data_IF_960457487400
#
_entry.id   IF_960457487400
#
_cell.length_a   1.000
_cell.length_b   1.000
_cell.length_c   1.000
_cell.angle_alpha   90.00
_cell.angle_beta   90.00
_cell.angle_gamma   90.00
#
_symmetry.space_group_name_H-M   'P 1'
#
loop_
_entity.id
_entity.type
_entity.pdbx_description
1 polymer ?
#
# COMPACT_ATOMS: atom_id res chain seq x y z
N UNK A 1 -10.41 -8.35 -14.40
CA UNK A 1 -10.75 -8.09 -13.49
C UNK A 1 -9.40 -7.12 -12.49
N UNK A 2 -8.56 -7.15 -12.59
CA UNK A 2 -7.43 -6.17 -11.46
C UNK A 2 -7.80 -4.95 -12.17
N UNK A 3 -8.16 -4.69 -13.53
CA UNK A 3 -8.41 -3.27 -13.60
C UNK A 3 -9.72 -3.24 -13.01
N UNK A 4 -10.85 -3.65 -13.02
CA UNK A 4 -12.40 -3.60 -12.90
C UNK A 4 -12.07 -3.42 -11.36
N UNK A 5 -11.30 -3.98 -10.08
CA UNK A 5 -11.01 -3.53 -9.11
C UNK A 5 -10.44 -2.08 -8.94
N UNK A 6 -9.49 -1.77 -9.67
CA UNK A 6 -8.92 -0.23 -9.62
C UNK A 6 -9.98 0.65 -9.88
N UNK A 7 -10.84 0.36 -10.91
CA UNK A 7 -11.92 1.56 -10.90
C UNK A 7 -12.93 1.29 -10.15
N UNK A 8 -12.76 1.00 -8.87
CA UNK A 8 -13.75 1.38 -7.64
C UNK A 8 -13.32 2.47 -7.27
N UNK A 9 -14.36 3.05 -6.34
CA UNK A 9 -14.05 4.75 -6.00
C UNK A 9 -13.34 4.83 -4.44
N UNK A 10 -13.58 3.18 -3.76
CA UNK A 10 -13.20 3.63 -2.11
C UNK A 10 -12.26 2.02 -2.12
N UNK A 11 -11.53 1.74 -0.94
CA UNK A 11 -11.36 0.65 -0.29
C UNK A 11 -12.73 0.02 -0.08
N UNK A 12 -13.64 0.63 0.90
CA UNK A 12 -14.71 0.03 0.91
C UNK A 12 -15.22 -0.91 0.04
N UNK A 13 -15.28 -0.53 -1.27
CA UNK A 13 -16.49 -0.40 -2.52
C UNK A 13 -15.34 -2.20 -3.03
N UNK A 14 -14.16 -1.94 -3.48
CA UNK A 14 -12.90 -3.00 -3.04
C UNK A 14 -13.18 -4.22 -2.31
N UNK A 15 -13.22 -3.83 -1.07
CA UNK A 15 -13.57 -4.70 -0.85
C UNK A 15 -14.88 -6.16 -0.18
N UNK A 16 -15.74 -4.86 -0.59
CA UNK A 16 -17.20 -5.48 -0.77
C UNK A 16 -17.19 -6.02 -2.79
N UNK A 17 -16.26 -5.87 -3.71
CA UNK A 17 -16.54 -6.37 -4.65
C UNK A 17 -15.25 -7.55 -4.80
N UNK A 18 -14.35 -8.13 -3.52
CA UNK A 18 -13.78 -9.19 -3.30
C UNK A 18 -14.55 -10.19 -2.58
N UNK A 19 -15.13 -9.61 -1.42
CA UNK A 19 -16.48 -10.43 -1.04
C UNK A 19 -16.97 -11.21 -1.89
N UNK A 20 -17.70 -10.56 -2.56
CA UNK A 20 -18.73 -10.99 -3.75
C UNK A 20 -18.31 -12.12 -4.69
N UNK A 21 -16.83 -11.89 -5.31
CA UNK A 21 -16.23 -12.57 -6.20
C UNK A 21 -15.49 -13.92 -5.58
N UNK A 22 -14.74 -13.48 -4.52
CA UNK A 22 -13.84 -14.61 -3.88
C UNK A 22 -14.50 -15.49 -2.41
N UNK A 23 -15.88 -14.92 -1.87
CA UNK A 23 -16.23 -15.17 -0.95
C UNK A 23 -15.83 -14.84 0.57
N UNK A 24 -13.97 -14.57 0.48
CA UNK A 24 -13.44 -14.12 1.58
C UNK A 24 -12.11 -13.85 1.00
N UNK A 25 -11.82 -12.32 1.65
CA UNK A 25 -10.30 -12.35 1.72
C UNK A 25 -9.35 -12.03 3.39
N UNK A 26 -8.12 -12.31 3.44
CA UNK A 26 -7.71 -12.23 4.85
C UNK A 26 -6.88 -11.22 4.40
N UNK A 27 -6.97 -10.23 5.39
CA UNK A 27 -6.44 -9.14 5.88
C UNK A 27 -4.52 -9.60 6.37
N UNK A 28 -3.26 -9.61 5.76
CA UNK A 28 -2.15 -9.48 6.11
C UNK A 28 -1.96 -9.27 7.15
N UNK A 29 -1.32 -7.47 6.29
CA UNK A 29 -0.90 -6.17 6.81
C UNK A 29 -1.24 -5.03 5.90
N UNK A 30 -1.19 -4.24 6.77
CA UNK A 30 -1.46 -2.73 6.65
C UNK A 30 -0.33 -2.04 7.17
N UNK A 31 0.20 -1.72 6.18
CA UNK A 31 1.54 -0.77 6.01
C UNK A 31 1.19 0.73 5.78
N UNK A 32 1.76 1.66 6.79
CA UNK A 32 1.96 2.88 6.73
C UNK A 32 3.40 3.46 6.19
N UNK A 33 3.15 4.79 5.52
CA UNK A 33 4.48 5.67 5.17
C UNK A 33 3.59 7.23 5.25
N UNK A 34 4.09 7.70 6.61
CA UNK A 34 3.80 8.98 6.54
C UNK A 34 2.33 8.90 7.12
N UNK A 35 1.39 9.92 7.04
CA UNK A 35 -0.38 10.63 6.69
C UNK A 35 -0.74 9.96 5.90
N UNK A 36 0.04 9.91 4.49
CA UNK A 36 -0.86 9.58 3.16
C UNK A 36 -0.43 8.46 2.60
N UNK A 37 0.22 7.66 3.21
CA UNK A 37 0.23 6.42 2.04
C UNK A 37 0.08 5.22 3.18
N UNK A 38 -0.82 4.15 2.41
CA UNK A 38 -1.22 2.76 3.03
C UNK A 38 -1.39 1.73 2.22
N UNK A 39 -0.71 0.49 2.62
CA UNK A 39 -0.62 -0.84 1.78
C UNK A 39 -1.65 -1.34 2.08
N UNK A 40 -2.54 -2.09 2.02
CA UNK A 40 -3.35 -3.12 2.67
C UNK A 40 -3.14 -4.67 1.38
N UNK A 41 -1.96 -5.00 2.31
CA UNK A 41 -2.19 -7.00 1.85
C UNK A 41 -2.94 -7.50 2.63
N UNK A 42 -3.99 -8.34 1.17
CA UNK A 42 -4.61 -9.48 1.02
C UNK A 42 -4.31 -10.17 0.50
N UNK A 43 -4.32 -11.56 0.90
CA UNK A 43 -4.52 -12.97 0.62
C UNK A 43 -6.20 -13.22 0.00
N UNK A 44 -6.24 -13.28 -1.21
CA UNK A 44 -7.31 -13.65 -1.75
C UNK A 44 -7.67 -15.10 -2.43
N UNK A 45 -8.33 -15.84 -2.36
CA UNK A 45 -8.96 -17.15 -2.40
C UNK A 45 -8.05 -17.85 -4.10
N UNK A 46 -7.56 -18.56 -4.36
CA UNK A 46 -6.93 -18.65 -5.38
C UNK A 46 -7.79 -19.25 -6.83
N UNK A 47 -8.14 -18.43 -7.29
CA UNK A 47 -8.95 -18.99 -8.69
C UNK A 47 -7.85 -17.89 -9.91
N UNK A 48 -6.84 -18.50 -10.73
CA UNK A 48 -6.46 -17.63 -11.82
C UNK A 48 -6.93 -16.69 -12.70
N UNK A 49 -8.48 -17.46 -13.15
CA UNK A 49 -9.02 -16.65 -14.09
C UNK A 49 -9.84 -15.39 -13.45
N UNK A 50 -9.35 -15.03 -12.43
CA UNK A 50 -10.05 -14.20 -11.53
C UNK A 50 -8.82 -12.86 -11.14
N UNK A 51 -7.59 -13.25 -10.71
CA UNK A 51 -6.31 -12.72 -10.34
C UNK A 51 -5.13 -13.20 -11.09
N UNK A 52 -4.46 -12.31 -11.56
CA UNK A 52 -3.10 -12.86 -11.91
C UNK A 52 -2.18 -13.10 -10.50
N UNK A 53 -2.71 -12.95 -9.46
CA UNK A 53 -1.99 -13.78 -8.41
C UNK A 53 -2.50 -13.56 -6.94
N UNK A 54 -2.37 -14.70 -6.22
CA UNK A 54 -3.27 -14.99 -4.97
C UNK A 54 -2.78 -13.40 -3.76
N UNK A 55 -1.81 -12.92 -3.99
CA UNK A 55 -1.87 -11.65 -2.95
C UNK A 55 -2.33 -10.35 -4.00
N UNK A 56 -3.08 -9.62 -3.66
CA UNK A 56 -3.25 -7.93 -3.59
C UNK A 56 -2.85 -6.90 -2.53
N UNK A 57 -1.96 -6.06 -2.98
CA UNK A 57 -1.58 -4.87 -2.71
C UNK A 57 -2.60 -4.33 -2.96
N UNK A 58 -3.02 -3.49 -1.96
CA UNK A 58 -4.24 -1.86 -2.20
C UNK A 58 -3.79 -0.58 -1.87
N UNK A 59 -2.91 -0.02 -2.40
CA UNK A 59 -2.30 1.56 -2.27
C UNK A 59 -3.54 2.02 -2.32
N UNK A 60 -3.97 3.27 -0.99
CA UNK A 60 -4.86 3.89 -0.92
C UNK A 60 -4.20 5.46 0.03
N UNK A 61 -4.77 6.76 -0.46
CA UNK A 61 -4.39 7.59 0.69
C UNK A 61 -5.22 7.07 1.42
N UNK A 62 -5.51 8.54 2.85
CA UNK A 62 -5.69 8.54 4.13
C UNK A 62 -7.72 8.46 4.07
N UNK A 63 -8.09 8.92 3.02
CA UNK A 63 -9.57 8.88 2.55
C UNK A 63 -9.88 7.35 1.94
N UNK A 64 -8.95 6.27 1.82
CA UNK A 64 -9.11 5.20 1.61
C UNK A 64 -9.43 5.35 -0.34
N UNK A 65 -8.71 6.58 -1.02
CA UNK A 65 -8.85 6.58 -2.26
C UNK A 65 -7.95 5.84 -3.11
N UNK A 66 -8.14 4.72 -4.28
CA UNK A 66 -7.46 3.59 -4.17
C UNK A 66 -6.57 4.30 -5.71
N UNK A 67 -5.11 4.11 -5.51
CA UNK A 67 -3.79 5.04 -6.13
C UNK A 67 -3.25 3.65 -6.94
N UNK A 68 -2.87 2.24 -6.31
CA UNK A 68 -2.53 1.60 -7.15
C UNK A 68 -2.65 0.10 -6.21
N UNK A 69 -2.54 -0.78 -7.54
CA UNK A 69 -3.26 -2.48 -7.40
C UNK A 69 -1.90 -3.18 -7.61
N UNK A 70 -1.02 -4.02 -6.97
CA UNK A 70 -0.19 -4.66 -7.22
C UNK A 70 -0.65 -6.45 -6.97
N UNK A 71 -0.47 -7.15 -7.37
CA UNK A 71 -0.73 -8.63 -7.34
C UNK A 71 0.58 -9.35 -7.29
N UNK A 72 0.58 -10.13 -6.46
CA UNK A 72 1.86 -11.02 -6.21
C UNK A 72 1.47 -12.40 -6.07
N UNK A 73 2.27 -13.31 -6.03
CA UNK A 73 1.67 -14.84 -5.43
C UNK A 73 2.53 -14.90 -4.09
N UNK A 74 3.17 -13.91 -3.54
CA UNK A 74 4.21 -14.30 -2.49
C UNK A 74 3.91 -12.76 -1.67
N UNK A 75 3.69 -12.57 0.05
CA UNK A 75 3.83 -11.14 0.37
C UNK A 75 4.63 -10.76 0.23
N UNK A 76 5.21 -9.55 -0.30
CA UNK A 76 5.91 -8.91 0.00
C UNK A 76 5.88 -7.69 1.00
N UNK A 77 7.27 -7.33 1.78
CA UNK A 77 7.80 -6.64 3.36
C UNK A 77 7.48 -5.15 2.83
N UNK A 78 7.08 -4.21 3.46
CA UNK A 78 6.77 -2.66 3.41
C UNK A 78 8.37 -1.83 2.92
N UNK A 79 9.11 -2.79 3.50
CA UNK A 79 10.83 -2.61 3.03
C UNK A 79 10.70 -2.82 1.49
N UNK A 80 10.52 -4.12 0.69
CA UNK A 80 10.40 -4.35 -0.14
C UNK A 80 9.57 -3.80 -1.67
N UNK A 81 8.81 -3.45 -1.38
CA UNK A 81 7.58 -2.51 -1.59
C UNK A 81 8.06 -0.94 -2.09
N UNK A 82 9.08 -0.28 -1.00
CA UNK A 82 9.54 1.06 -0.83
C UNK A 82 10.61 1.03 -1.48
N UNK A 83 11.78 -0.28 -1.69
CA UNK A 83 12.78 -0.12 -2.11
C UNK A 83 12.13 0.40 -3.82
N UNK A 84 11.20 -1.13 -4.33
CA UNK A 84 11.05 -0.86 -5.47
C UNK A 84 10.07 0.50 -6.16
N UNK A 85 8.94 1.13 -4.82
CA UNK A 85 8.61 2.26 -5.49
C UNK A 85 9.82 3.75 -5.68
N UNK A 86 10.93 3.24 -4.32
CA UNK A 86 11.77 4.50 -4.90
C UNK A 86 13.15 4.11 -4.30
N UNK A 87 13.83 3.80 -5.76
CA UNK A 87 15.04 3.25 -6.00
C UNK A 87 16.09 3.91 -5.10
N UNK A 88 16.11 5.24 -5.01
CA UNK A 88 16.76 6.17 -4.68
C UNK A 88 17.36 6.15 -3.07
N UNK A 89 16.07 5.86 -2.39
CA UNK A 89 15.92 5.91 -0.86
C UNK A 89 16.92 4.48 -0.42
N UNK A 90 17.94 4.52 0.87
CA UNK A 90 18.44 3.78 1.17
C UNK A 90 18.63 3.48 2.28
N UNK A 91 17.22 3.61 2.97
CA UNK A 91 16.44 3.21 3.82
C UNK A 91 15.83 1.88 3.79
N UNK A 92 15.69 1.97 2.42
CA UNK A 92 14.30 0.65 2.50
C UNK A 92 15.66 -0.60 1.86
N UNK A 93 14.95 -1.95 2.33
CA UNK A 93 15.80 -2.64 1.38
C UNK A 93 14.68 -4.00 1.27
N UNK A 94 15.38 -5.46 0.81
CA UNK A 94 14.47 -6.27 0.21
C UNK A 94 14.62 -6.63 -1.30
N UNK A 95 14.03 -7.79 -1.58
CA UNK A 95 13.57 -7.99 -2.75
C UNK A 95 12.20 -8.27 -2.83
N UNK A 96 11.86 -7.18 -3.71
CA UNK A 96 10.35 -7.38 -4.16
C UNK A 96 9.94 -8.90 -4.96
N UNK A 97 9.01 -9.67 -4.73
CA UNK A 97 8.70 -10.72 -5.18
C UNK A 97 7.84 -10.23 -6.52
N UNK A 98 8.12 -11.07 -7.83
CA UNK A 98 7.44 -10.83 -9.33
C UNK A 98 6.40 -10.28 -9.02
N UNK A 99 5.78 -9.51 -9.79
CA UNK A 99 5.13 -8.63 -10.20
C UNK A 99 4.01 -9.65 -11.17
N UNK A 100 2.66 -10.10 -10.48
CA UNK A 100 2.09 -10.69 -11.66
C UNK A 100 1.17 -9.71 -12.37
N UNK A 101 0.71 -8.74 -11.78
CA UNK A 101 -0.20 -7.95 -12.31
C UNK A 101 -0.15 -6.16 -11.60
N UNK A 102 -0.27 -5.06 -12.23
CA UNK A 102 0.09 -4.21 -11.76
C UNK A 102 -1.21 -3.01 -12.62
N UNK A 103 -1.75 -2.08 -11.46
CA UNK A 103 -3.04 -0.86 -12.35
C UNK A 103 -2.24 0.25 -11.48
N UNK A 104 -2.42 1.53 -12.41
CA UNK A 104 -2.10 2.60 -11.52
C UNK A 104 -3.76 3.49 -11.76
N UNK A 105 -4.13 4.15 -11.15
CA UNK A 105 -5.13 4.57 -11.16
C UNK A 105 -5.19 6.25 -11.28
N UNK A 106 -6.34 6.99 -11.71
CA UNK A 106 -5.78 8.00 -12.32
C UNK A 106 -5.55 8.80 -11.15
N UNK A 107 -5.64 8.44 -9.24
CA UNK A 107 -5.38 9.22 -9.06
C UNK A 107 -3.77 9.12 -8.28
N UNK A 108 -3.73 8.39 -8.81
CA UNK A 108 -2.19 7.79 -8.40
C UNK A 108 -0.99 8.71 -8.33
N UNK A 109 0.06 8.98 -7.37
CA UNK A 109 1.39 10.00 -7.75
C UNK A 109 2.48 9.57 -7.23
N UNK A 110 3.34 10.17 -7.31
CA UNK A 110 4.81 9.67 -7.01
C UNK A 110 5.14 9.54 -5.72
N UNK A 111 5.05 8.53 -4.96
CA UNK A 111 5.54 7.70 -3.51
C UNK A 111 6.49 8.51 -2.96
N UNK A 112 7.55 8.80 -3.76
CA UNK A 112 8.26 9.45 -3.58
C UNK A 112 9.10 10.78 -3.01
N UNK A 113 7.97 11.64 -3.40
CA UNK A 113 7.37 12.88 -2.91
C UNK A 113 7.30 12.57 -1.82
N UNK A 114 6.38 11.65 -1.15
CA UNK A 114 6.23 11.91 0.39
C UNK A 114 7.32 11.42 1.19
N UNK A 115 8.61 11.13 0.77
CA UNK A 115 9.91 10.92 1.44
C UNK A 115 10.70 12.10 1.58
N UNK A 116 10.40 13.05 0.60
CA UNK A 116 11.17 14.18 0.68
C UNK A 116 11.50 14.90 2.06
N UNK A 117 12.46 15.59 2.64
CA UNK A 117 12.53 16.23 4.11
C UNK A 117 11.91 17.28 4.38
N UNK A 118 11.06 17.57 2.90
CA UNK A 118 10.05 19.08 3.01
C UNK A 118 8.86 18.54 2.54
N UNK A 119 8.30 17.04 2.44
CA UNK A 119 7.12 16.59 2.46
C UNK A 119 6.15 17.09 3.68
N UNK A 120 4.82 17.34 2.31
CA UNK A 120 3.55 17.94 3.10
C UNK A 120 3.64 16.62 4.50
N UNK A 121 2.59 17.86 5.35
CA UNK A 121 2.10 17.02 6.31
C UNK A 121 0.99 17.98 7.11
N UNK A 122 0.05 17.46 7.04
CA UNK A 122 -0.91 18.03 7.98
C UNK A 122 -0.82 18.04 9.64
N UNK A 123 -0.04 17.45 10.22
CA UNK A 123 0.39 17.54 11.52
C UNK A 123 1.19 18.77 11.55
N UNK A 124 0.61 19.83 13.00
CA UNK A 124 1.71 20.71 13.31
C UNK A 124 3.61 20.13 14.07
N UNK A 125 4.38 20.69 13.40
CA UNK A 125 5.59 20.20 13.38
C UNK A 125 6.59 19.98 14.62
N UNK A 126 5.25 20.51 15.89
CA UNK A 126 5.45 20.28 17.31
C UNK A 126 4.75 19.08 17.78
N UNK A 127 4.00 18.32 16.83
CA UNK A 127 3.26 16.93 17.23
C UNK A 127 3.69 15.87 15.84
N UNK A 128 4.58 15.98 15.21
CA UNK A 128 5.32 15.28 13.94
C UNK A 128 6.54 14.99 14.02
N UNK A 129 6.92 13.48 13.77
CA UNK A 129 8.25 13.35 13.92
C UNK A 129 8.42 12.02 12.89
N UNK A 130 9.23 12.23 12.10
CA UNK A 130 10.13 11.45 10.50
C UNK A 130 10.25 10.12 10.94
N UNK A 131 9.30 9.58 10.49
CA UNK A 131 9.34 8.56 9.94
C UNK A 131 10.41 7.25 9.49
N UNK A 132 10.91 6.05 9.99
CA UNK A 132 11.99 5.61 9.09
C UNK A 132 11.26 5.68 7.68
N UNK A 133 12.75 5.66 6.51
CA UNK A 133 12.18 5.98 5.03
C UNK A 133 11.96 6.86 4.96
N UNK A 134 11.04 8.32 5.38
CA UNK A 134 10.47 9.43 5.08
C UNK A 134 8.98 9.13 5.36
N UNK A 135 8.72 10.59 5.21
CA UNK A 135 6.95 11.02 5.64
C UNK A 135 6.64 11.19 7.32
N UNK A 136 5.78 11.33 7.71
CA UNK A 136 5.47 12.13 8.94
C UNK A 136 4.29 11.31 9.44
N UNK A 137 4.84 11.04 10.95
CA UNK A 137 3.49 10.44 11.72
C UNK A 137 3.74 11.12 12.99
N UNK A 138 2.35 11.10 14.06
CA UNK A 138 2.44 11.58 15.11
C UNK A 138 3.23 11.50 16.03
N UNK A 139 3.72 12.19 16.68
CA UNK A 139 4.89 12.27 18.20
C UNK A 139 4.89 11.12 19.06
N UNK A 140 3.77 11.03 19.37
CA UNK A 140 3.15 9.80 19.88
C UNK A 140 3.08 8.39 19.97
N UNK A 141 2.85 8.12 18.55
CA UNK A 141 2.88 6.91 17.83
C UNK A 141 3.78 6.47 18.19
N UNK A 142 3.69 5.74 19.21
CA UNK A 142 4.84 4.05 19.61
C UNK A 142 5.06 3.13 18.72
N UNK A 143 4.73 2.98 17.49
CA UNK A 143 4.73 2.41 16.61
C UNK A 143 4.62 0.78 16.89
N UNK A 144 3.62 0.03 17.21
CA UNK A 144 3.47 -1.16 17.42
C UNK A 144 3.96 -1.88 16.37
N UNK A 145 5.20 -2.15 15.56
CA UNK A 145 5.52 -2.62 14.38
C UNK A 145 5.91 -3.93 15.42
N UNK A 146 4.45 -5.14 14.80
CA UNK A 146 4.67 -6.38 15.35
C UNK A 146 5.57 -7.06 15.19
N UNK A 147 6.39 -7.61 15.87
CA UNK A 147 7.88 -8.64 15.05
C UNK A 147 6.94 -9.89 14.89
#
# INVERSE_FOLDING_TARGET
MLEQLARQPSLGNLLASLRETFSSYELRHHYTQGEFHHDIVLVVGADPASLPGTVLVVSTNCNGGIKELISFDQVPSADALWRWRCPQSDEFGGELPPIKGLVRTVHWFDPCELLAPDARSELRPEFRRRQRGGGWVEADDDGDDGA
#
